data_IF_855643512884
#
_entry.id   IF_855643512884
#
_cell.length_a   1.000
_cell.length_b   1.000
_cell.length_c   1.000
_cell.angle_alpha   90.00
_cell.angle_beta   90.00
_cell.angle_gamma   90.00
#
_symmetry.space_group_name_H-M   'P 1'
#
loop_
_entity.id
_entity.type
_entity.pdbx_description
1 polymer ?
#
# COMPACT_ATOMS: atom_id res chain seq x y z
N UNK A 1 -14.96 22.99 12.48
CA UNK A 1 -15.99 21.34 13.43
C UNK A 1 -14.13 21.28 13.76
N UNK A 2 -14.26 20.78 15.10
CA UNK A 2 -12.74 19.78 15.27
C UNK A 2 -12.10 19.10 14.16
N UNK A 3 -10.90 19.05 13.68
CA UNK A 3 -10.38 18.08 12.52
C UNK A 3 -10.55 18.64 11.30
N UNK A 4 -11.59 19.42 10.70
CA UNK A 4 -12.03 20.18 9.43
C UNK A 4 -10.88 20.26 8.43
N UNK A 5 -9.18 20.45 8.82
CA UNK A 5 -8.00 20.65 8.11
C UNK A 5 -7.65 19.20 7.35
N UNK A 6 -8.04 18.16 8.37
CA UNK A 6 -7.95 16.32 8.44
C UNK A 6 -8.70 16.43 7.58
N UNK A 7 -9.64 16.53 7.15
CA UNK A 7 -10.81 16.09 6.33
C UNK A 7 -11.09 16.72 4.58
N UNK A 8 -10.08 18.11 4.62
CA UNK A 8 -9.78 18.76 3.50
C UNK A 8 -9.46 18.35 2.58
N UNK A 9 -9.46 18.35 1.39
CA UNK A 9 -8.64 18.14 -0.03
C UNK A 9 -7.64 18.44 0.08
N UNK A 10 -6.37 18.12 -0.30
CA UNK A 10 -4.94 18.64 -0.80
C UNK A 10 -4.65 18.15 -2.18
N UNK A 11 -3.29 18.89 -2.62
CA UNK A 11 -2.81 18.58 -3.99
C UNK A 11 -1.68 17.55 -3.77
N UNK A 12 -0.95 16.73 -4.14
CA UNK A 12 0.14 16.12 -3.92
C UNK A 12 0.67 16.34 -4.86
N UNK A 13 1.37 17.12 -5.48
CA UNK A 13 2.09 17.02 -7.47
C UNK A 13 0.69 17.28 -8.57
N UNK A 14 0.29 16.19 -8.42
CA UNK A 14 -0.70 16.12 -9.40
C UNK A 14 -1.52 15.63 -9.49
N UNK A 15 -1.49 14.52 -8.01
CA UNK A 15 -2.61 14.20 -7.44
C UNK A 15 -3.58 14.86 -6.72
N UNK A 16 -4.65 14.96 -6.57
CA UNK A 16 -5.83 15.56 -5.40
C UNK A 16 -6.01 14.17 -4.90
N UNK A 17 -6.06 14.59 -3.65
CA UNK A 17 -6.57 13.30 -2.80
C UNK A 17 -7.71 14.19 -1.77
N UNK A 18 -8.77 13.17 -1.48
CA UNK A 18 -9.83 13.47 -0.99
C UNK A 18 -9.71 14.17 0.72
N UNK A 19 -9.09 13.61 1.32
CA UNK A 19 -8.40 14.38 2.58
C UNK A 19 -6.96 13.96 2.97
N UNK A 20 -6.59 14.22 4.00
CA UNK A 20 -5.18 14.71 4.54
C UNK A 20 -4.55 12.78 5.61
N UNK A 21 -5.81 12.71 5.47
CA UNK A 21 -5.44 10.86 6.33
C UNK A 21 -4.52 9.88 5.15
N UNK A 22 -3.07 9.94 5.53
CA UNK A 22 -2.23 8.90 4.91
C UNK A 22 -2.14 7.50 5.65
N UNK A 23 -2.41 6.35 5.39
CA UNK A 23 -1.75 5.50 5.25
C UNK A 23 -0.56 4.97 5.38
N UNK A 24 0.16 4.92 5.85
CA UNK A 24 1.83 4.35 6.10
C UNK A 24 2.45 3.58 5.29
N UNK A 25 3.33 3.28 4.92
CA UNK A 25 4.17 1.46 4.68
C UNK A 25 4.00 0.73 5.77
N UNK A 26 3.09 -0.35 5.60
CA UNK A 26 3.71 -1.07 6.60
C UNK A 26 3.29 -2.89 6.04
N UNK A 27 4.40 -3.11 6.33
CA UNK A 27 4.47 -4.89 6.15
C UNK A 27 3.69 -5.79 7.32
N UNK A 28 2.60 -6.38 6.03
CA UNK A 28 1.97 -7.32 6.80
C UNK A 28 2.18 -8.52 6.79
N UNK A 29 2.75 -8.91 5.92
CA UNK A 29 3.29 -10.35 5.47
C UNK A 29 2.23 -11.35 4.76
N UNK A 30 1.37 -10.49 3.91
CA UNK A 30 0.75 -11.57 3.42
C UNK A 30 0.88 -11.63 2.49
N UNK A 31 2.04 -11.15 1.29
CA UNK A 31 2.71 -11.62 0.21
C UNK A 31 2.57 -13.08 0.19
N UNK A 32 2.34 -13.48 -1.35
CA UNK A 32 2.95 -15.56 -1.54
C UNK A 32 4.82 -15.58 -1.58
N UNK A 33 4.84 -16.14 -1.36
CA UNK A 33 5.97 -16.89 -0.88
C UNK A 33 7.47 -16.20 -1.55
N UNK A 34 7.08 -15.70 -2.99
CA UNK A 34 7.89 -15.28 -3.95
C UNK A 34 7.76 -13.54 -3.73
N UNK A 35 6.55 -13.47 -3.12
CA UNK A 35 6.53 -11.74 -2.93
C UNK A 35 5.12 -11.31 -3.51
N UNK A 36 4.12 -12.15 -4.46
CA UNK A 36 3.24 -12.70 -5.19
C UNK A 36 2.33 -11.83 -4.59
N UNK A 37 1.53 -10.69 -5.09
CA UNK A 37 0.38 -10.38 -4.61
C UNK A 37 -0.71 -11.58 -4.17
N UNK A 38 -1.70 -11.35 -2.73
CA UNK A 38 -2.55 -12.29 -2.48
C UNK A 38 -3.95 -11.98 -2.23
N UNK A 39 -4.77 -13.11 -2.21
CA UNK A 39 -6.45 -11.93 -2.18
C UNK A 39 -6.43 -11.85 -0.72
N UNK A 40 -5.67 -12.13 0.28
CA UNK A 40 -5.39 -11.67 1.73
C UNK A 40 -4.87 -9.90 1.94
N UNK A 41 -3.47 -10.24 1.07
CA UNK A 41 -2.81 -8.77 0.93
C UNK A 41 -4.24 -7.63 0.01
N UNK A 42 -4.85 -8.29 -1.48
CA UNK A 42 -6.07 -7.35 -1.68
C UNK A 42 -6.83 -6.84 -1.02
N UNK A 43 -7.86 -8.11 -0.12
CA UNK A 43 -8.73 -7.26 0.47
C UNK A 43 -7.90 -6.58 2.01
N UNK A 44 -6.62 -6.58 2.48
CA UNK A 44 -6.12 -6.22 3.48
C UNK A 44 -6.43 -4.21 2.92
N UNK A 45 -5.46 -3.99 1.83
CA UNK A 45 -5.88 -2.51 1.03
C UNK A 45 -6.97 -2.01 0.68
N UNK A 46 -7.91 -2.95 0.24
CA UNK A 46 -9.48 -2.63 -0.08
C UNK A 46 -9.90 -1.82 1.33
N UNK A 47 -10.24 -2.76 2.47
CA UNK A 47 -10.26 -2.70 3.53
C UNK A 47 -10.14 -1.13 3.96
N UNK A 48 -8.56 0.00 4.04
CA UNK A 48 -8.38 0.85 4.30
C UNK A 48 -8.49 1.90 3.17
N UNK A 49 -8.79 1.58 1.96
CA UNK A 49 -9.48 2.39 0.89
C UNK A 49 -10.96 2.52 0.91
N UNK A 50 -11.79 1.85 1.49
CA UNK A 50 -13.12 1.61 1.90
C UNK A 50 -13.76 2.58 3.38
N UNK A 51 -12.52 2.02 4.12
CA UNK A 51 -12.20 2.89 5.94
C UNK A 51 -12.19 4.30 4.94
N UNK A 52 -11.93 4.71 3.92
CA UNK A 52 -11.81 6.26 3.80
C UNK A 52 -10.56 7.27 3.67
N UNK A 53 -9.47 6.75 4.29
CA UNK A 53 -8.09 7.43 3.69
C UNK A 53 -7.95 7.87 2.26
N UNK A 54 -7.37 9.15 2.35
CA UNK A 54 -6.75 9.51 0.95
C UNK A 54 -5.98 9.61 0.29
N UNK A 55 -5.08 8.76 1.08
CA UNK A 55 -3.73 7.76 0.13
C UNK A 55 -3.43 6.87 0.94
N UNK A 56 -3.18 5.62 0.40
CA UNK A 56 -2.18 5.01 0.92
C UNK A 56 -0.94 4.88 0.21
N UNK A 57 0.00 4.42 1.45
CA UNK A 57 1.56 4.00 0.77
C UNK A 57 1.62 2.52 0.80
N UNK A 58 2.18 1.44 -0.11
CA UNK A 58 2.28 0.27 -0.20
C UNK A 58 3.24 -0.21 0.91
N UNK A 59 2.88 -1.31 1.33
CA UNK A 59 4.33 -1.74 2.42
C UNK A 59 5.90 -2.04 1.33
N UNK A 60 6.80 -1.91 2.19
CA UNK A 60 8.09 -2.17 1.84
C UNK A 60 7.82 -3.53 0.34
N UNK A 61 8.73 -2.93 -0.65
CA UNK A 61 8.21 -4.11 -1.74
C UNK A 61 9.99 -3.88 -2.23
N UNK A 62 10.63 -5.34 -1.90
CA UNK A 62 11.91 -5.54 -2.41
C UNK A 62 12.10 -5.22 -3.89
N UNK A 63 12.92 -5.02 -4.60
CA UNK A 63 13.61 -4.82 -5.89
C UNK A 63 14.57 -5.96 -6.42
N UNK A 64 14.76 -6.92 -5.65
CA UNK A 64 15.54 -8.22 -5.85
C UNK A 64 15.68 -8.84 -4.92
N UNK A 65 15.44 -10.44 -5.69
CA UNK A 65 15.02 -11.95 -4.62
C UNK A 65 16.11 -11.54 -3.68
N UNK A 66 17.32 -11.24 -3.69
CA UNK A 66 18.18 -11.31 -2.18
C UNK A 66 18.06 -10.40 -1.46
N UNK A 67 17.30 -9.30 -1.83
CA UNK A 67 16.50 -8.02 -0.54
C UNK A 67 15.43 -8.00 0.07
N UNK A 68 14.63 -9.93 -0.23
CA UNK A 68 13.43 -9.75 0.95
C UNK A 68 14.43 -9.70 2.22
N UNK A 69 13.69 -8.93 3.35
CA UNK A 69 13.76 -8.80 4.80
C UNK A 69 12.90 -9.51 5.23
N UNK A 70 11.46 -10.22 4.94
CA UNK A 70 10.95 -10.86 5.82
C UNK A 70 9.95 -11.70 5.35
N UNK A 71 9.82 -12.95 5.58
CA UNK A 71 8.81 -13.71 5.04
C UNK A 71 7.05 -13.13 4.36
N UNK A 72 6.86 -13.27 3.79
CA UNK A 72 5.65 -12.62 2.81
C UNK A 72 5.27 -11.16 2.98
N UNK A 73 6.74 -10.55 2.72
CA UNK A 73 6.81 -9.05 1.91
C UNK A 73 6.38 -9.24 0.81
N UNK A 74 5.92 -8.17 0.22
CA UNK A 74 5.66 -7.62 -1.59
C UNK A 74 7.22 -7.25 -2.35
N UNK A 75 7.42 -8.35 -3.10
CA UNK A 75 7.97 -8.38 -4.20
C UNK A 75 7.79 -7.52 -6.03
N UNK A 76 8.54 -7.01 -6.21
CA UNK A 76 8.69 -6.34 -7.30
C UNK A 76 9.64 -6.25 -8.46
N UNK A 77 10.28 -7.45 -8.39
CA UNK A 77 11.91 -7.87 -8.93
C UNK A 77 11.71 -8.59 -10.07
N UNK A 78 10.24 -8.78 -10.58
CA UNK A 78 10.14 -10.09 -11.48
C UNK A 78 9.23 -9.56 -12.25
N UNK A 79 8.76 -9.40 -13.47
CA UNK A 79 7.81 -9.29 -14.33
C UNK A 79 6.62 -10.19 -14.22
N UNK A 80 6.64 -11.29 -13.82
CA UNK A 80 5.81 -12.36 -13.70
C UNK A 80 4.90 -12.15 -12.24
N UNK A 81 5.39 -10.73 -11.36
CA UNK A 81 4.51 -10.40 -10.42
C UNK A 81 3.45 -8.73 -10.66
N UNK A 82 3.97 -8.25 -11.83
CA UNK A 82 3.46 -7.33 -12.43
C UNK A 82 1.87 -7.28 -12.70
N UNK A 83 1.02 -8.52 -12.84
CA UNK A 83 -0.08 -8.67 -12.85
C UNK A 83 -1.02 -8.71 -11.62
N UNK A 84 -0.20 -8.20 -10.65
CA UNK A 84 -0.58 -8.52 -9.07
C UNK A 84 -0.84 -10.26 -8.83
#
# INVERSE_FOLDING_TARGET
MPFDKLFSPLDIGRLRVRNRLVMPPMVVGYAGPRGEVTERLLAYYEARARGGVGLIIVEASYVREDGKLVEGELGIYDDNLIPG
#
